data_IF_878928482823
#
_entry.id   IF_878928482823
#
_cell.length_a   1.000
_cell.length_b   1.000
_cell.length_c   1.000
_cell.angle_alpha   90.00
_cell.angle_beta   90.00
_cell.angle_gamma   90.00
#
_symmetry.space_group_name_H-M   'P 1'
#
loop_
_entity.id
_entity.type
_entity.pdbx_description
1 polymer ?
#
# COMPACT_ATOMS: atom_id res chain seq x y z
N UNK A 1 -6.54 8.57 -16.88
CA UNK A 1 -5.44 6.96 -16.94
C UNK A 1 -6.31 5.64 -16.58
N UNK A 2 -6.49 4.60 -17.39
CA UNK A 2 -6.13 3.23 -16.83
C UNK A 2 -5.64 2.82 -15.24
N UNK A 3 -5.80 2.68 -14.31
CA UNK A 3 -4.92 3.03 -12.94
C UNK A 3 -5.20 1.28 -12.97
N UNK A 4 -4.42 0.72 -12.88
CA UNK A 4 -3.68 -0.98 -13.03
C UNK A 4 -3.88 -0.83 -11.17
N UNK A 5 -5.57 -1.74 -10.79
CA UNK A 5 -5.35 -1.98 -9.51
C UNK A 5 -4.21 -2.73 -8.94
N UNK A 6 -3.44 -2.17 -8.50
CA UNK A 6 -2.15 -2.78 -7.50
C UNK A 6 -2.16 -3.94 -6.85
N UNK A 7 -2.63 -4.84 -6.90
CA UNK A 7 -2.75 -6.26 -6.24
C UNK A 7 -1.21 -6.59 -5.91
N UNK A 8 -0.93 -6.98 -4.32
CA UNK A 8 -0.17 -7.33 -4.13
C UNK A 8 -0.30 -9.09 -3.57
N UNK A 9 0.46 -9.73 -4.56
CA UNK A 9 0.19 -11.67 -4.51
C UNK A 9 1.81 -12.16 -4.40
N UNK A 10 1.64 -13.19 -4.48
CA UNK A 10 2.84 -14.10 -4.63
C UNK A 10 4.12 -13.03 -3.56
N UNK A 11 5.44 -12.92 -4.80
CA UNK A 11 6.47 -12.63 -4.52
C UNK A 11 6.57 -11.22 -4.14
N UNK A 12 5.23 -10.03 -4.68
CA UNK A 12 5.39 -8.70 -4.25
C UNK A 12 4.66 -8.76 -2.72
N UNK A 13 3.80 -9.54 -2.69
CA UNK A 13 3.47 -9.51 -0.96
C UNK A 13 4.54 -9.86 -0.06
N UNK A 14 5.41 -10.82 -0.60
CA UNK A 14 6.53 -11.32 0.45
C UNK A 14 7.16 -10.16 0.25
N UNK A 15 7.89 -9.56 -0.59
CA UNK A 15 8.75 -8.31 -0.90
C UNK A 15 8.39 -7.43 -0.18
N UNK A 16 6.97 -6.49 0.54
CA UNK A 16 6.40 -5.35 0.85
C UNK A 16 6.15 -6.18 2.48
N UNK A 17 6.14 -7.35 2.94
CA UNK A 17 6.72 -7.95 4.38
C UNK A 17 7.84 -7.65 4.64
N UNK A 18 8.81 -7.90 3.59
CA UNK A 18 9.87 -8.29 4.19
C UNK A 18 10.52 -6.16 4.55
N UNK A 19 10.07 -5.33 3.36
CA UNK A 19 10.46 -3.82 3.79
C UNK A 19 9.71 -3.15 4.81
N UNK A 20 8.92 -4.00 5.25
CA UNK A 20 8.37 -3.59 6.11
C UNK A 20 8.81 -4.14 7.36
N UNK A 21 10.13 -4.66 7.41
CA UNK A 21 10.64 -5.79 8.34
C UNK A 21 10.03 -7.31 8.88
N UNK A 22 8.73 -7.02 8.26
CA UNK A 22 8.03 -8.14 9.11
C UNK A 22 8.84 -9.36 8.46
N UNK A 23 8.85 -10.52 9.45
CA UNK A 23 9.31 -11.82 9.09
C UNK A 23 8.06 -13.07 8.77
N UNK A 24 7.14 -12.49 7.93
CA UNK A 24 5.90 -13.35 7.55
C UNK A 24 6.22 -14.64 6.86
N UNK A 25 5.89 -15.98 7.77
CA UNK A 25 6.07 -17.35 7.33
C UNK A 25 4.62 -17.56 5.95
N UNK A 26 4.76 -18.31 4.99
CA UNK A 26 3.16 -18.37 4.12
C UNK A 26 2.11 -18.54 4.56
N UNK A 27 1.64 -19.28 5.86
CA UNK A 27 0.75 -18.99 6.39
C UNK A 27 0.21 -17.46 7.09
N UNK A 28 1.07 -17.02 7.35
CA UNK A 28 0.51 -15.39 7.76
C UNK A 28 0.74 -14.58 6.87
N UNK A 29 1.36 -14.87 5.39
CA UNK A 29 1.35 -14.07 4.15
C UNK A 29 0.16 -14.16 3.33
N UNK A 30 -0.54 -15.35 3.47
CA UNK A 30 -2.24 -15.77 3.10
C UNK A 30 -3.17 -15.10 4.05
N UNK A 31 -2.80 -15.17 5.25
CA UNK A 31 -3.44 -14.27 6.43
C UNK A 31 -3.93 -12.71 6.15
N UNK A 32 -3.01 -12.06 5.84
CA UNK A 32 -2.43 -10.67 5.84
C UNK A 32 -2.52 -10.10 4.32
N UNK A 33 -2.34 -11.02 3.03
CA UNK A 33 -2.86 -10.73 1.99
C UNK A 33 -3.82 -9.69 1.66
N UNK A 34 -5.30 -10.48 1.68
CA UNK A 34 -6.60 -10.22 1.37
C UNK A 34 -6.70 -8.45 2.25
N UNK A 35 -5.95 -8.65 3.48
CA UNK A 35 -6.23 -7.39 4.33
C UNK A 35 -5.70 -5.78 3.62
N UNK A 36 -4.28 -6.30 3.15
CA UNK A 36 -3.61 -5.13 2.67
C UNK A 36 -3.89 -5.14 1.45
N UNK A 37 -4.52 -6.27 0.28
CA UNK A 37 -5.19 -5.14 -0.80
C UNK A 37 -6.23 -4.50 -0.80
N UNK A 38 -7.58 -4.98 0.34
CA UNK A 38 -8.39 -4.17 0.63
C UNK A 38 -8.11 -2.62 1.30
N UNK A 39 -6.93 -2.45 1.68
CA UNK A 39 -6.44 -1.12 2.23
C UNK A 39 -5.57 -0.51 0.74
N UNK A 40 -5.13 -0.98 -0.29
CA UNK A 40 -4.58 -0.35 -1.32
C UNK A 40 -5.72 -0.10 -2.15
N UNK A 41 -6.59 -1.21 -2.54
CA UNK A 41 -7.92 -0.66 -3.55
C UNK A 41 -8.91 0.55 -2.54
N UNK A 42 -8.55 0.65 -1.12
CA UNK A 42 -9.08 2.15 -0.59
C UNK A 42 -8.63 3.32 -1.16
N UNK A 43 -7.27 2.99 -1.16
CA UNK A 43 -6.17 4.29 -0.97
C UNK A 43 -6.61 3.99 -2.81
N UNK A 44 -6.00 3.62 -3.71
CA UNK A 44 -6.40 3.71 -5.24
C UNK A 44 -8.14 4.75 -5.56
N UNK A 45 -8.66 4.99 -4.22
CA UNK A 45 -9.90 5.64 -4.47
C UNK A 45 -9.31 7.16 -4.78
N UNK A 46 -8.08 7.55 -4.31
CA UNK A 46 -7.98 8.83 -3.82
C UNK A 46 -7.41 9.30 -5.13
N UNK A 47 -7.24 8.34 -6.39
CA UNK A 47 -6.71 8.98 -7.58
C UNK A 47 -8.10 9.47 -8.25
N UNK A 48 -9.29 9.66 -7.81
CA UNK A 48 -10.54 10.23 -7.83
C UNK A 48 -10.35 11.56 -7.49
N UNK A 49 -9.76 12.04 -6.72
CA UNK A 49 -9.68 13.68 -5.78
C UNK A 49 -8.50 14.24 -7.07
N UNK A 50 -9.30 15.27 -8.01
CA UNK A 50 -8.32 16.11 -8.57
C UNK A 50 -8.03 16.96 -7.51
N UNK A 51 -6.19 16.76 -7.79
CA UNK A 51 -5.68 17.88 -7.23
C UNK A 51 -5.26 19.45 -7.67
N UNK A 52 -5.53 19.69 -9.08
CA UNK A 52 -5.07 20.52 -9.89
C UNK A 52 -3.86 21.32 -9.34
N UNK A 53 -3.53 22.36 -8.67
CA UNK A 53 -2.40 22.96 -8.23
C UNK A 53 -1.59 22.84 -7.01
N UNK A 54 -2.64 22.09 -6.44
CA UNK A 54 -2.26 21.33 -4.94
C UNK A 54 -0.39 21.23 -4.78
N UNK A 55 0.54 22.15 -4.25
CA UNK A 55 1.66 21.24 -3.86
C UNK A 55 1.86 20.31 -2.82
N UNK A 56 2.65 19.69 -2.93
CA UNK A 56 2.89 18.52 -1.97
C UNK A 56 2.96 19.40 -0.25
N UNK A 57 2.23 18.51 0.61
CA UNK A 57 2.47 19.11 2.22
C UNK A 57 3.86 18.94 2.17
N UNK A 58 4.93 19.58 2.78
CA UNK A 58 5.97 19.53 2.84
C UNK A 58 6.60 19.24 4.42
N UNK A 59 5.37 19.41 5.15
CA UNK A 59 5.61 19.84 6.87
C UNK A 59 5.39 18.07 7.49
N UNK A 60 4.92 16.97 6.36
CA UNK A 60 4.43 15.82 6.85
C UNK A 60 6.01 15.00 7.66
N UNK A 61 5.64 14.98 8.65
CA UNK A 61 6.46 14.27 9.63
C UNK A 61 6.39 12.58 9.81
N UNK A 62 7.11 11.81 9.14
CA UNK A 62 7.37 10.38 9.32
C UNK A 62 7.35 9.50 9.78
N UNK A 63 7.74 10.39 11.00
CA UNK A 63 8.90 10.08 12.39
C UNK A 63 7.25 9.27 13.19
N UNK A 64 7.52 8.30 14.00
CA UNK A 64 6.68 7.75 14.66
C UNK A 64 7.70 7.73 15.81
N UNK A 65 7.90 9.08 16.36
CA UNK A 65 8.33 8.75 18.00
C UNK A 65 7.25 8.42 18.77
#
# INVERSE_FOLDING_TARGET
MSTQSRELVGEALALAARQARLDLGPERLDVVGPMINGIYAMLDTLDEVPLGETPPATAFDARWE
#
